data_IF_307301748546
#
_entry.id   IF_307301748546
#
_cell.length_a   1.000
_cell.length_b   1.000
_cell.length_c   1.000
_cell.angle_alpha   90.00
_cell.angle_beta   90.00
_cell.angle_gamma   90.00
#
_symmetry.space_group_name_H-M   'P 1'
#
loop_
_entity.id
_entity.type
_entity.pdbx_description
1 polymer ?
#
# COMPACT_ATOMS: atom_id res chain seq x y z
N UNK A 1 77.38 -26.56 -12.64
CA UNK A 1 76.66 -25.62 -12.91
C UNK A 1 75.20 -25.47 -12.23
N UNK A 2 74.48 -24.81 -11.28
CA UNK A 2 72.88 -25.10 -11.04
C UNK A 2 72.11 -26.57 -10.72
N UNK A 3 72.09 -26.54 -9.10
CA UNK A 3 70.99 -27.47 -9.03
C UNK A 3 69.87 -27.08 -8.71
N UNK A 4 68.93 -27.56 -8.75
CA UNK A 4 67.47 -27.21 -8.42
C UNK A 4 67.25 -28.14 -7.55
N UNK A 5 66.79 -27.41 -6.24
CA UNK A 5 66.08 -27.87 -5.12
C UNK A 5 64.58 -27.82 -5.74
N UNK A 6 64.08 -29.26 -5.02
CA UNK A 6 62.63 -29.58 -4.81
C UNK A 6 62.61 -29.09 -3.45
N UNK A 7 61.50 -28.50 -3.59
CA UNK A 7 60.94 -27.92 -2.32
C UNK A 7 59.45 -28.30 -2.15
N UNK A 8 59.18 -29.54 -1.68
CA UNK A 8 57.64 -29.53 -0.83
C UNK A 8 57.07 -29.12 0.08
N UNK A 9 56.21 -28.39 0.35
CA UNK A 9 55.45 -27.61 1.08
C UNK A 9 54.08 -28.05 1.89
N UNK A 10 53.97 -28.21 2.58
CA UNK A 10 52.59 -29.16 3.41
C UNK A 10 51.49 -28.17 3.08
N UNK A 11 50.87 -29.46 2.87
CA UNK A 11 48.90 -28.66 3.56
C UNK A 11 48.95 -27.66 4.84
N UNK A 12 47.95 -26.91 4.35
CA UNK A 12 47.29 -26.97 5.59
C UNK A 12 45.29 -26.55 5.27
N UNK A 13 44.72 -27.71 5.35
CA UNK A 13 43.57 -27.59 4.97
C UNK A 13 42.87 -26.67 6.46
N UNK A 14 42.44 -25.18 6.31
CA UNK A 14 41.32 -24.96 6.61
C UNK A 14 39.34 -24.98 6.52
N UNK A 15 38.68 -25.97 6.57
CA UNK A 15 37.37 -25.74 6.70
C UNK A 15 37.07 -24.83 7.47
N UNK A 16 36.96 -23.63 7.47
CA UNK A 16 36.17 -22.47 8.25
C UNK A 16 34.74 -23.32 7.72
N UNK A 17 33.91 -24.09 8.49
CA UNK A 17 32.50 -24.52 8.13
C UNK A 17 31.55 -22.97 9.27
N UNK A 18 31.86 -21.77 7.90
CA UNK A 18 30.70 -20.30 8.61
C UNK A 18 29.08 -21.57 8.53
N UNK A 19 29.29 -21.60 9.81
CA UNK A 19 27.24 -21.65 10.27
C UNK A 19 26.68 -20.50 10.10
N UNK A 20 26.30 -19.50 9.14
CA UNK A 20 25.67 -18.94 8.80
C UNK A 20 24.05 -19.07 8.89
N UNK A 21 23.31 -18.92 10.31
CA UNK A 21 21.58 -19.34 10.60
C UNK A 21 21.22 -18.28 9.33
N UNK A 22 21.16 -19.04 8.13
CA UNK A 22 20.01 -18.57 6.81
C UNK A 22 18.80 -18.23 7.66
N UNK A 23 18.38 -17.62 8.34
CA UNK A 23 16.89 -17.07 8.77
C UNK A 23 16.82 -17.07 7.11
N UNK A 24 16.06 -17.67 6.87
CA UNK A 24 14.94 -18.21 5.19
C UNK A 24 14.06 -17.27 5.81
N UNK A 25 13.23 -16.17 5.54
CA UNK A 25 12.17 -15.98 6.31
C UNK A 25 10.64 -17.42 4.98
N UNK A 26 10.34 -18.06 6.36
CA UNK A 26 9.49 -18.86 5.94
C UNK A 26 8.29 -18.26 4.67
N UNK A 27 8.79 -18.66 3.12
CA UNK A 27 7.42 -18.20 2.41
C UNK A 27 6.61 -19.59 2.62
N UNK A 28 5.83 -19.29 3.70
CA UNK A 28 4.84 -20.33 4.00
C UNK A 28 3.79 -19.81 2.84
N UNK A 29 4.12 -21.14 1.59
CA UNK A 29 3.00 -21.21 0.62
C UNK A 29 2.12 -22.68 0.85
N UNK A 30 1.31 -22.69 1.10
CA UNK A 30 0.06 -23.50 -0.03
C UNK A 30 -1.42 -23.77 0.82
N UNK A 31 -2.32 -23.86 -0.01
CA UNK A 31 -3.62 -24.21 -0.47
C UNK A 31 -4.82 -23.14 -0.08
N UNK A 32 -5.66 -23.16 -1.15
CA UNK A 32 -6.79 -21.89 -1.10
C UNK A 32 -7.55 -21.81 -0.28
N UNK A 33 -6.97 -20.32 0.59
CA UNK A 33 -7.14 -20.38 1.89
C UNK A 33 -7.78 -19.24 2.06
N UNK A 34 -8.56 -19.14 3.68
CA UNK A 34 -9.14 -18.29 3.97
C UNK A 34 -8.30 -17.00 4.35
N UNK A 35 -9.08 -15.98 3.59
CA UNK A 35 -8.10 -14.37 3.49
C UNK A 35 -7.73 -13.85 4.82
N UNK A 36 -9.42 -14.21 5.74
CA UNK A 36 -9.42 -13.31 6.77
C UNK A 36 -8.46 -14.43 7.77
N UNK A 37 -7.69 -15.15 7.23
CA UNK A 37 -6.70 -15.73 8.70
C UNK A 37 -4.95 -15.64 8.53
N UNK A 38 -4.68 -15.25 6.79
CA UNK A 38 -3.67 -15.35 6.28
C UNK A 38 -2.87 -14.23 6.62
N UNK A 39 -0.90 -14.34 6.03
CA UNK A 39 -0.56 -13.10 6.31
C UNK A 39 0.11 -13.51 5.25
N UNK A 40 -0.22 -13.37 3.92
CA UNK A 40 0.42 -13.95 2.49
C UNK A 40 1.18 -12.73 2.06
N UNK A 41 0.95 -11.28 2.33
CA UNK A 41 1.60 -10.44 2.24
C UNK A 41 0.21 -9.85 0.49
N UNK A 42 -0.21 -10.33 0.67
CA UNK A 42 -1.35 -10.15 -0.88
C UNK A 42 -2.40 -9.31 -0.24
N UNK A 43 -3.73 -8.34 -1.29
CA UNK A 43 -4.85 -8.29 -0.58
C UNK A 43 -5.92 -8.51 -0.69
N UNK A 44 -6.54 -9.90 -0.64
CA UNK A 44 -7.75 -10.11 -0.79
C UNK A 44 -9.08 -8.87 -0.71
N UNK A 45 -9.89 -9.21 -0.66
CA UNK A 45 -11.70 -8.31 -0.73
C UNK A 45 -11.44 -8.54 0.89
N UNK A 46 -11.69 -7.59 1.23
CA UNK A 46 -12.08 -6.82 2.88
C UNK A 46 -12.96 -5.35 2.86
N UNK A 47 -13.83 -5.14 3.76
CA UNK A 47 -14.53 -4.08 3.90
C UNK A 47 -14.40 -3.27 5.07
N UNK A 48 -14.27 -1.94 4.89
CA UNK A 48 -14.15 -1.06 5.68
C UNK A 48 -15.53 -1.14 7.11
N UNK A 49 -14.86 -0.65 8.41
CA UNK A 49 -16.42 -1.36 9.21
C UNK A 49 -17.11 0.19 9.45
N UNK A 50 -17.79 0.73 10.09
CA UNK A 50 -18.83 1.63 10.38
C UNK A 50 -18.09 2.58 11.07
N UNK A 51 -16.58 3.39 10.76
CA UNK A 51 -15.92 4.45 11.71
C UNK A 51 -15.79 5.21 10.20
N UNK A 52 -15.49 6.54 10.22
CA UNK A 52 -15.33 7.13 9.11
C UNK A 52 -13.70 7.40 8.75
N UNK A 53 -12.83 5.94 8.68
CA UNK A 53 -11.83 5.78 8.01
C UNK A 53 -11.76 5.51 6.59
N UNK A 54 -12.40 5.72 6.31
CA UNK A 54 -12.89 5.40 4.44
C UNK A 54 -11.35 5.69 3.32
N UNK A 55 -10.39 7.08 3.92
CA UNK A 55 -9.16 7.56 3.41
C UNK A 55 -8.31 6.42 3.72
N UNK A 56 -8.35 5.69 5.20
CA UNK A 56 -7.25 4.58 5.95
C UNK A 56 -7.78 3.79 4.86
N UNK A 57 -9.12 3.22 4.58
CA UNK A 57 -9.13 2.17 4.12
C UNK A 57 -8.50 2.14 3.05
N UNK A 58 -9.34 2.93 1.92
CA UNK A 58 -8.19 3.57 0.68
C UNK A 58 -7.57 3.44 0.45
N UNK A 59 -6.96 3.91 1.10
CA UNK A 59 -4.86 4.00 0.83
C UNK A 59 -4.42 2.34 1.04
N UNK A 60 -5.30 2.00 1.97
CA UNK A 60 -4.22 -0.18 2.63
C UNK A 60 -4.84 -0.18 1.25
N UNK A 61 -6.29 -0.44 0.28
CA UNK A 61 -6.49 -0.85 -0.79
C UNK A 61 -5.90 -0.77 -1.89
N UNK A 62 -4.83 0.32 -2.29
CA UNK A 62 -4.26 1.38 -2.95
C UNK A 62 -2.76 0.22 -3.03
N UNK A 63 -2.09 0.03 -2.08
CA UNK A 63 -1.08 -1.03 -2.19
C UNK A 63 -1.07 -2.29 -2.90
N UNK A 64 -2.08 -2.58 -3.61
CA UNK A 64 -2.09 -3.57 -4.74
C UNK A 64 -2.12 -3.10 -5.32
N UNK A 65 -2.83 -1.90 -5.87
CA UNK A 65 -2.81 -1.60 -7.66
C UNK A 65 -1.71 -1.01 -7.97
N UNK A 66 -0.66 -1.32 -7.58
CA UNK A 66 0.56 -0.76 -8.02
C UNK A 66 2.13 -1.36 -7.69
N UNK A 67 3.05 -2.19 -8.23
CA UNK A 67 3.89 -2.40 -8.11
C UNK A 67 5.02 -2.15 -6.70
N UNK A 68 5.01 -0.69 -6.32
CA UNK A 68 5.68 -0.65 -5.66
C UNK A 68 5.09 -0.37 -4.48
N UNK A 69 3.43 -0.74 -4.93
CA UNK A 69 2.56 -0.87 -2.97
C UNK A 69 2.71 -1.80 -2.61
N UNK A 70 2.39 -2.99 -3.82
CA UNK A 70 2.77 -4.83 -3.69
C UNK A 70 4.36 -4.92 -2.78
N UNK A 71 4.94 -4.33 -3.27
CA UNK A 71 6.54 -4.66 -2.47
C UNK A 71 6.63 -3.88 -1.31
N UNK A 72 5.96 -3.22 -1.22
CA UNK A 72 6.00 -2.30 -0.08
C UNK A 72 5.08 -3.24 1.21
N UNK A 73 4.08 -3.60 0.90
CA UNK A 73 2.96 -4.73 1.50
C UNK A 73 3.93 -5.99 2.19
N UNK A 74 4.58 -6.33 1.00
CA UNK A 74 5.62 -7.24 1.07
C UNK A 74 6.66 -7.71 2.71
N UNK A 75 6.67 -6.04 2.93
CA UNK A 75 7.76 -5.75 3.63
C UNK A 75 7.68 -5.03 5.06
N UNK A 76 5.72 -4.90 4.89
CA UNK A 76 5.20 -3.82 5.97
C UNK A 76 5.04 -4.68 7.28
N UNK A 77 4.75 -6.22 6.91
CA UNK A 77 4.63 -6.85 8.44
C UNK A 77 5.38 -7.59 8.22
N UNK A 78 5.72 -7.86 9.82
CA UNK A 78 7.14 -8.94 10.12
C UNK A 78 6.39 -9.37 11.81
N UNK A 79 6.00 -10.84 11.14
CA UNK A 79 5.55 -11.63 12.81
C UNK A 79 6.70 -11.84 13.97
N UNK A 80 6.06 -11.93 15.02
CA UNK A 80 6.94 -11.63 16.22
C UNK A 80 6.74 -12.92 16.71
N UNK A 81 7.96 -13.83 17.18
CA UNK A 81 7.61 -15.13 18.49
C UNK A 81 6.65 -15.35 19.19
N UNK A 82 6.07 -14.15 20.05
CA UNK A 82 5.29 -13.94 20.64
C UNK A 82 3.92 -13.98 20.22
N UNK A 83 3.96 -13.92 18.78
CA UNK A 83 2.46 -13.85 17.68
C UNK A 83 1.93 -12.46 17.59
N UNK A 84 2.24 -11.70 17.56
CA UNK A 84 2.25 -9.77 17.42
C UNK A 84 2.82 -9.75 16.62
N UNK A 85 2.86 -8.71 15.78
CA UNK A 85 2.69 -7.74 14.64
C UNK A 85 3.73 -6.59 14.46
N UNK A 86 4.96 -6.53 13.88
CA UNK A 86 5.67 -5.40 13.78
C UNK A 86 5.80 -4.49 12.13
N UNK A 87 4.62 -3.30 12.45
CA UNK A 87 4.24 -2.39 11.07
C UNK A 87 5.97 -2.05 11.02
N UNK A 88 6.59 -2.45 9.61
CA UNK A 88 7.60 -0.94 9.02
C UNK A 88 7.61 -0.17 8.71
N UNK A 89 6.53 0.91 9.08
CA UNK A 89 5.78 2.10 8.36
C UNK A 89 7.76 2.80 8.10
N UNK A 90 7.14 3.85 6.93
CA UNK A 90 8.24 4.73 6.70
C UNK A 90 8.63 6.36 7.08
N UNK A 91 7.17 5.96 8.16
CA UNK A 91 7.46 6.97 9.27
C UNK A 91 7.82 6.58 11.29
N UNK A 92 7.96 5.19 10.68
CA UNK A 92 8.42 4.78 11.88
C UNK A 92 8.02 3.35 12.31
N UNK A 93 8.71 1.82 13.02
CA UNK A 93 8.09 1.01 13.53
C UNK A 93 6.75 1.18 14.48
N UNK A 94 5.91 0.34 14.44
CA UNK A 94 4.77 0.02 15.00
C UNK A 94 4.88 -1.36 15.38
N UNK A 95 4.38 -1.65 16.87
CA UNK A 95 4.10 -3.12 16.89
C UNK A 95 2.65 -3.38 17.62
N UNK A 96 1.83 -3.72 17.36
CA UNK A 96 0.45 -4.45 17.41
C UNK A 96 0.18 -5.50 17.41
N UNK A 97 -0.55 -5.72 18.95
CA UNK A 97 -1.00 -7.48 19.42
C UNK A 97 -2.36 -7.94 18.53
N UNK A 98 -2.72 -9.06 18.51
CA UNK A 98 -3.15 -10.19 18.24
C UNK A 98 -5.23 -9.48 18.76
N UNK A 99 -4.88 -8.89 19.89
CA UNK A 99 -6.20 -8.23 20.44
C UNK A 99 -6.58 -6.65 19.32
N UNK A 100 -5.07 -5.93 19.45
CA UNK A 100 -5.52 -4.81 18.50
C UNK A 100 -5.63 -4.94 17.13
N UNK A 101 -5.32 -6.41 16.46
CA UNK A 101 -5.66 -7.27 15.26
C UNK A 101 -6.96 -7.37 14.86
N UNK A 102 -7.52 -7.90 16.56
CA UNK A 102 -8.85 -8.72 16.34
C UNK A 102 -10.05 -7.39 16.60
N UNK A 103 -9.34 -6.23 17.37
CA UNK A 103 -10.25 -5.45 17.11
C UNK A 103 -9.78 -3.91 15.74
N UNK A 104 -9.50 -4.41 14.99
CA UNK A 104 -9.43 -3.42 13.99
C UNK A 104 -10.61 -3.20 13.00
N UNK A 105 -10.79 -2.15 12.21
CA UNK A 105 -12.62 -2.09 12.05
C UNK A 105 -12.71 -2.37 10.91
N UNK A 106 -12.00 -2.95 10.09
CA UNK A 106 -11.62 -3.95 8.75
C UNK A 106 -11.79 -5.29 8.98
N UNK A 107 -12.69 -5.73 8.10
CA UNK A 107 -13.19 -7.38 7.92
C UNK A 107 -12.40 -7.58 6.89
N UNK A 108 -12.57 -9.15 6.62
CA UNK A 108 -11.83 -10.02 5.67
C UNK A 108 -10.63 -9.70 5.57
N UNK A 109 -9.26 -9.58 4.61
CA UNK A 109 -8.31 -9.94 4.73
C UNK A 109 -7.05 -9.83 6.08
N UNK A 110 -6.43 -10.42 6.35
CA UNK A 110 -6.14 -10.31 7.65
C UNK A 110 -4.55 -9.60 7.54
N UNK A 111 -3.98 -9.44 6.21
CA UNK A 111 -2.94 -8.58 6.38
C UNK A 111 -3.37 -6.60 6.15
N UNK A 112 -4.65 -6.59 5.48
CA UNK A 112 -5.67 -5.82 6.06
C UNK A 112 -5.34 -4.88 7.01
N UNK A 113 -6.22 -5.86 7.81
CA UNK A 113 -6.52 -5.87 9.61
C UNK A 113 -5.21 -5.49 10.30
N UNK A 114 -3.91 -6.22 9.97
CA UNK A 114 -2.75 -6.04 10.94
C UNK A 114 -1.96 -4.38 10.28
N UNK A 115 -2.39 -4.20 8.88
CA UNK A 115 -2.31 -2.79 9.05
C UNK A 115 -2.77 -1.62 9.47
N UNK A 116 -4.22 -1.78 9.36
CA UNK A 116 -5.06 -0.77 10.38
C UNK A 116 -4.87 -0.80 11.80
N UNK A 117 -4.84 -1.63 12.26
CA UNK A 117 -4.23 -1.93 13.65
C UNK A 117 -2.51 -1.04 13.86
N UNK A 118 -1.60 -1.59 12.79
CA UNK A 118 -0.41 -0.27 13.13
C UNK A 118 -0.95 1.36 12.83
N UNK A 119 -1.68 1.39 11.61
CA UNK A 119 -1.92 3.20 11.58
C UNK A 119 -2.64 3.53 12.53
N UNK A 120 -3.73 3.07 13.04
CA UNK A 120 -4.34 3.38 14.44
C UNK A 120 -2.96 3.90 15.50
N UNK A 121 -1.81 3.37 15.69
CA UNK A 121 -0.93 3.53 16.62
C UNK A 121 -0.05 4.43 16.11
N UNK A 122 -0.11 4.51 14.90
CA UNK A 122 1.09 5.32 13.74
C UNK A 122 0.73 7.12 14.26
N UNK A 123 -0.74 7.16 13.91
CA UNK A 123 -1.41 8.36 13.58
C UNK A 123 -1.74 9.06 14.75
N UNK A 124 -2.04 10.45 14.44
CA UNK A 124 -2.41 10.93 15.68
C UNK A 124 -4.25 10.81 14.94
N UNK A 125 -4.42 10.95 14.34
CA UNK A 125 -5.60 11.43 13.60
C UNK A 125 -6.18 9.95 11.88
N UNK A 126 -6.87 8.88 12.83
CA UNK A 126 -6.73 7.80 12.04
C UNK A 126 -8.08 7.73 11.77
N UNK A 127 -9.29 8.02 12.11
CA UNK A 127 -10.24 8.41 12.17
C UNK A 127 -10.81 9.25 10.80
N UNK A 128 -11.39 9.67 10.06
CA UNK A 128 -11.83 11.10 9.22
C UNK A 128 -10.14 11.60 8.58
N UNK A 129 -9.01 10.67 8.82
CA UNK A 129 -7.72 10.65 8.09
C UNK A 129 -7.61 10.78 6.21
N UNK A 130 -7.20 11.65 5.70
CA UNK A 130 -6.86 11.69 4.34
C UNK A 130 -6.21 10.37 3.84
N UNK A 131 -6.22 10.30 2.89
CA UNK A 131 -5.09 8.74 2.64
C UNK A 131 -3.84 9.63 2.14
N UNK A 132 -3.79 10.70 1.83
CA UNK A 132 -2.53 11.14 1.80
C UNK A 132 -1.60 10.88 3.20
N UNK A 133 -2.08 11.13 4.15
CA UNK A 133 -1.54 10.82 5.35
C UNK A 133 -1.20 9.58 5.41
N UNK A 134 -2.23 9.05 5.23
CA UNK A 134 -1.92 7.15 5.56
C UNK A 134 -0.77 6.64 4.56
N UNK A 135 -0.42 7.53 3.03
CA UNK A 135 0.51 7.21 2.19
C UNK A 135 2.07 7.87 3.31
N UNK A 136 2.01 8.75 3.13
CA UNK A 136 3.04 9.57 4.20
C UNK A 136 3.45 8.83 5.48
N UNK A 137 2.84 8.42 6.02
CA UNK A 137 2.89 7.42 7.41
C UNK A 137 3.79 6.04 6.80
N UNK A 138 3.18 5.47 5.39
CA UNK A 138 3.46 4.05 5.24
C UNK A 138 4.70 4.48 4.45
N UNK A 139 5.10 5.31 3.51
CA UNK A 139 6.31 5.50 2.78
C UNK A 139 7.24 6.20 3.54
N UNK A 140 7.07 7.19 4.54
CA UNK A 140 7.72 8.37 4.77
C UNK A 140 7.77 9.20 4.27
N UNK A 141 7.22 9.28 2.99
CA UNK A 141 7.49 10.45 1.61
C UNK A 141 6.68 11.85 2.16
N UNK A 142 7.27 13.13 2.14
CA UNK A 142 6.54 14.47 2.52
C UNK A 142 5.67 14.51 1.32
N UNK A 143 4.76 15.10 1.82
CA UNK A 143 3.50 15.74 1.13
C UNK A 143 3.88 16.69 -0.40
N UNK A 144 3.71 17.02 -1.15
CA UNK A 144 3.33 17.91 -2.09
C UNK A 144 2.39 18.43 -2.58
N UNK A 145 1.57 19.38 -2.23
CA UNK A 145 0.68 19.80 -2.47
C UNK A 145 0.42 20.88 -3.71
N UNK A 146 -0.54 20.25 -5.06
CA UNK A 146 -0.74 21.19 -5.89
C UNK A 146 -2.58 21.69 -6.32
N UNK A 147 -2.62 22.61 -7.12
CA UNK A 147 -3.67 22.98 -7.38
C UNK A 147 -4.02 23.69 -8.66
N UNK A 148 -4.84 23.83 -9.00
CA UNK A 148 -5.84 24.39 -10.43
C UNK A 148 -5.89 23.33 -11.68
N UNK A 149 -6.86 24.13 -12.28
CA UNK A 149 -7.14 23.42 -13.63
C UNK A 149 -5.61 22.66 -14.33
N UNK A 150 -4.42 23.25 -14.42
CA UNK A 150 -3.59 22.60 -15.38
C UNK A 150 -2.65 21.34 -14.00
N UNK A 151 -2.72 21.63 -12.98
CA UNK A 151 -2.33 20.60 -12.08
C UNK A 151 -3.05 19.22 -11.83
N UNK A 152 -4.63 19.45 -12.04
CA UNK A 152 -5.69 18.16 -12.19
C UNK A 152 -5.46 17.55 -13.99
N UNK A 153 -5.08 18.38 -14.70
CA UNK A 153 -4.33 17.46 -15.75
C UNK A 153 -3.17 16.68 -15.68
N UNK A 154 -2.34 17.54 -15.37
CA UNK A 154 -1.45 16.56 -14.95
C UNK A 154 -0.89 15.77 -14.02
N UNK A 155 -1.94 15.85 -12.94
CA UNK A 155 -1.47 14.63 -11.76
C UNK A 155 -2.09 13.22 -12.72
N UNK A 156 -3.64 13.62 -13.29
CA UNK A 156 -4.36 12.53 -13.92
C UNK A 156 -3.45 12.01 -14.82
N UNK A 157 -3.14 12.72 -15.88
CA UNK A 157 -2.25 12.39 -16.47
C UNK A 157 -0.75 11.46 -16.49
N UNK A 158 -0.32 11.83 -14.97
CA UNK A 158 0.75 10.97 -14.82
C UNK A 158 0.40 9.56 -13.81
N UNK A 159 -0.92 9.92 -13.34
CA UNK A 159 -1.53 8.12 -13.31
C UNK A 159 -1.76 7.79 -14.29
N UNK A 160 -2.29 8.24 -15.19
CA UNK A 160 -2.67 7.27 -16.54
C UNK A 160 -1.32 6.46 -16.86
N UNK A 161 -0.07 7.13 -17.44
CA UNK A 161 1.20 6.79 -17.24
C UNK A 161 1.52 5.70 -16.70
N UNK A 162 1.38 5.47 -15.72
CA UNK A 162 1.76 4.93 -14.92
C UNK A 162 1.18 3.45 -14.50
N UNK A 163 -0.32 3.65 -15.12
CA UNK A 163 -1.38 2.22 -15.29
C UNK A 163 -0.96 2.39 -16.90
N UNK A 164 -0.49 2.75 -18.06
CA UNK A 164 0.07 2.46 -19.51
C UNK A 164 1.44 1.78 -19.12
N UNK A 165 1.98 2.18 -18.25
CA UNK A 165 3.48 1.18 -18.18
C UNK A 165 3.38 -0.40 -17.30
N UNK A 166 2.09 -0.27 -17.28
CA UNK A 166 1.92 -1.59 -16.01
C UNK A 166 2.57 -1.41 -14.72
N UNK A 167 3.08 -0.47 -14.20
CA UNK A 167 3.73 0.03 -13.20
C UNK A 167 2.60 -0.01 -12.19
N UNK A 168 1.14 0.88 -12.05
CA UNK A 168 0.11 1.08 -11.92
C UNK A 168 0.32 2.34 -10.48
N UNK A 169 -0.42 2.92 -9.57
CA UNK A 169 -0.30 4.00 -8.49
C UNK A 169 -1.05 3.19 -7.22
N UNK A 170 -0.45 3.90 -6.27
CA UNK A 170 -0.64 4.10 -4.72
C UNK A 170 -1.43 5.10 -5.26
N UNK A 171 -3.25 5.31 -5.51
CA UNK A 171 -3.64 6.25 -5.92
C UNK A 171 -5.21 6.67 -5.06
N UNK A 172 -5.38 7.66 -4.68
CA UNK A 172 -6.69 7.83 -3.84
C UNK A 172 -7.39 9.04 -4.14
N UNK A 173 -8.89 9.13 -3.68
CA UNK A 173 -9.36 10.36 -4.35
C UNK A 173 -10.95 10.63 -3.60
N UNK A 174 -11.35 11.52 -3.53
CA UNK A 174 -13.12 11.91 -3.24
C UNK A 174 -13.51 12.94 -4.24
N UNK A 175 -14.91 12.79 -4.03
CA UNK A 175 -15.61 13.59 -5.02
C UNK A 175 -17.09 14.60 -4.16
N UNK A 176 -16.69 15.88 -5.14
CA UNK A 176 -17.79 16.98 -5.05
C UNK A 176 -19.41 16.95 -5.63
N UNK A 177 -19.09 15.83 -6.31
CA UNK A 177 -20.45 15.32 -7.63
C UNK A 177 -20.71 14.09 -7.23
N UNK A 178 -22.08 13.64 -6.82
CA UNK A 178 -22.63 12.39 -6.69
C UNK A 178 -22.91 11.91 -7.66
N UNK A 179 -23.00 10.31 -7.93
CA UNK A 179 -23.28 9.76 -9.16
C UNK A 179 -24.15 8.03 -8.39
N UNK A 180 -25.55 8.42 -7.98
CA UNK A 180 -25.75 7.29 -7.01
C UNK A 180 -25.99 5.92 -7.48
N UNK A 181 -25.80 6.17 -9.20
CA UNK A 181 -26.30 5.06 -9.14
C UNK A 181 -25.23 4.00 -9.93
N UNK A 182 -24.01 4.60 -9.19
CA UNK A 182 -22.86 3.79 -9.46
C UNK A 182 -22.48 4.04 -7.64
N UNK A 183 -23.22 4.43 -6.67
CA UNK A 183 -22.30 4.49 -5.48
C UNK A 183 -21.83 5.59 -5.43
N UNK A 184 -21.48 6.15 -6.09
CA UNK A 184 -20.74 7.48 -5.71
C UNK A 184 -21.16 8.68 -4.89
N UNK A 185 -20.38 8.62 -3.73
CA UNK A 185 -21.30 10.03 -2.53
C UNK A 185 -20.25 11.45 -3.41
N UNK A 186 -20.70 12.31 -3.40
CA UNK A 186 -20.51 13.75 -3.45
C UNK A 186 -20.03 14.50 -2.73
N UNK A 187 -20.32 14.76 -1.48
CA UNK A 187 -20.16 15.63 -0.37
C UNK A 187 -18.27 15.53 0.11
N UNK A 188 -17.37 15.02 -0.27
CA UNK A 188 -16.01 14.91 -0.12
C UNK A 188 -15.99 14.46 1.12
N UNK A 189 -17.18 13.83 1.84
CA UNK A 189 -16.88 12.47 2.98
C UNK A 189 -16.52 11.52 2.75
N UNK A 190 -16.17 10.73 1.77
CA UNK A 190 -16.01 9.48 1.26
C UNK A 190 -14.97 9.35 0.33
N UNK A 191 -13.68 8.54 0.68
CA UNK A 191 -12.82 8.06 -0.27
C UNK A 191 -12.83 7.31 -0.43
N UNK A 192 -11.94 6.55 -2.27
CA UNK A 192 -11.92 5.89 -2.91
C UNK A 192 -10.60 5.64 -3.41
N UNK A 193 -10.13 4.30 -3.35
CA UNK A 193 -8.76 3.82 -4.11
C UNK A 193 -8.48 4.24 -5.68
N UNK A 194 -7.96 4.12 -6.48
CA UNK A 194 -7.75 4.11 -7.89
C UNK A 194 -6.95 3.34 -8.40
N UNK A 195 -7.79 2.79 -8.99
CA UNK A 195 -7.22 1.27 -9.23
C UNK A 195 -6.85 1.09 -11.07
N UNK A 196 -7.13 2.38 -11.91
CA UNK A 196 -6.97 2.23 -13.09
C UNK A 196 -7.68 4.05 -13.68
N UNK A 197 -6.36 4.04 -14.64
CA UNK A 197 -6.88 5.31 -15.52
C UNK A 197 -6.62 5.15 -16.75
N UNK A 198 -6.83 5.44 -17.85
CA UNK A 198 -6.35 5.52 -18.90
C UNK A 198 -7.29 7.27 -19.79
N UNK A 199 -7.15 7.19 -20.97
CA UNK A 199 -7.69 8.26 -22.12
C UNK A 199 -9.08 8.45 -21.90
N UNK A 200 -10.16 7.37 -21.09
CA UNK A 200 -11.23 7.11 -21.41
C UNK A 200 -11.82 6.61 -20.00
N UNK A 201 -11.22 6.43 -19.24
CA UNK A 201 -11.98 5.90 -18.26
C UNK A 201 -11.04 5.40 -16.96
N UNK A 202 -11.87 5.71 -15.98
CA UNK A 202 -11.25 5.93 -14.32
C UNK A 202 -11.82 4.69 -13.80
N UNK A 203 -11.41 3.42 -12.80
CA UNK A 203 -11.74 3.03 -12.23
C UNK A 203 -11.29 3.10 -10.80
N UNK A 204 -12.27 3.48 -10.05
CA UNK A 204 -12.28 3.36 -8.69
C UNK A 204 -12.74 2.18 -7.19
N UNK A 205 -12.83 1.98 -6.55
CA UNK A 205 -12.80 1.14 -5.95
C UNK A 205 -13.49 1.74 -4.40
N UNK A 206 -14.61 0.99 -3.69
CA UNK A 206 -15.07 1.63 -2.69
C UNK A 206 -14.96 1.24 -1.64
N UNK A 207 -14.37 1.44 -0.12
CA UNK A 207 -13.79 0.95 0.81
C UNK A 207 -14.66 0.16 1.37
N UNK A 208 -16.21 0.54 1.43
CA UNK A 208 -17.10 -0.11 1.87
C UNK A 208 -17.08 -1.26 1.50
N UNK A 209 -16.61 -2.21 0.26
CA UNK A 209 -16.45 -3.53 -0.39
C UNK A 209 -15.27 -3.49 -1.25
N UNK A 210 -14.17 -3.67 -1.04
CA UNK A 210 -13.13 -3.90 -2.07
C UNK A 210 -13.10 -4.58 -3.37
N UNK A 211 -13.93 -5.58 -3.47
CA UNK A 211 -14.58 -6.60 -4.48
C UNK A 211 -14.80 -6.01 -5.83
N UNK A 212 -15.71 -4.86 -5.31
CA UNK A 212 -16.55 -4.12 -6.15
C UNK A 212 -15.63 -2.65 -7.14
N UNK A 213 -15.75 -3.13 -8.28
CA UNK A 213 -15.03 -1.78 -9.56
C UNK A 213 -16.19 -1.17 -9.78
N UNK A 214 -16.18 0.18 -9.44
CA UNK A 214 -16.81 1.73 -9.93
C UNK A 214 -16.02 1.90 -11.53
N UNK A 215 -16.29 1.66 -12.47
CA UNK A 215 -16.42 2.17 -14.04
C UNK A 215 -17.19 3.77 -14.15
N UNK A 216 -15.82 4.97 -14.22
CA UNK A 216 -16.74 6.73 -14.69
C UNK A 216 -15.85 7.08 -16.22
N UNK A 217 -16.75 7.43 -16.93
CA UNK A 217 -15.63 7.90 -17.99
C UNK A 217 -14.68 9.48 -17.27
N UNK A 218 -13.24 8.93 -17.99
CA UNK A 218 -12.69 10.19 -17.59
C UNK A 218 -13.07 11.32 -17.13
N UNK A 219 -14.02 12.23 -18.32
CA UNK A 219 -14.55 13.60 -18.23
C UNK A 219 -15.46 13.76 -17.12
N UNK A 220 -16.14 12.41 -16.45
CA UNK A 220 -16.40 12.33 -15.68
C UNK A 220 -16.04 12.65 -14.59
N UNK A 221 -15.09 11.96 -13.98
CA UNK A 221 -14.06 11.85 -13.11
C UNK A 221 -13.49 13.38 -12.81
N UNK A 222 -12.89 13.88 -14.05
CA UNK A 222 -12.46 15.55 -13.86
C UNK A 222 -13.01 16.41 -13.60
N UNK A 223 -14.28 16.17 -14.01
CA UNK A 223 -15.64 16.91 -13.31
C UNK A 223 -15.78 17.08 -12.25
N UNK A 224 -16.14 15.96 -11.61
CA UNK A 224 -16.60 15.50 -10.19
C UNK A 224 -15.44 15.15 -8.66
N UNK A 225 -14.10 15.27 -9.19
CA UNK A 225 -12.95 15.21 -8.25
C UNK A 225 -13.21 16.58 -7.71
N UNK A 226 -13.04 15.89 -6.27
CA UNK A 226 -11.98 17.37 -5.40
C UNK A 226 -10.94 17.03 -4.52
N UNK A 227 -10.81 15.60 -4.83
CA UNK A 227 -9.42 15.78 -3.57
C UNK A 227 -9.14 14.41 -4.40
N UNK A 228 -7.76 14.10 -4.89
CA UNK A 228 -6.77 12.86 -5.42
C UNK A 228 -5.81 13.34 -4.65
N UNK A 229 -5.26 11.88 -4.64
CA UNK A 229 -3.81 11.70 -4.17
C UNK A 229 -2.74 10.30 -4.95
N UNK A 230 -1.56 10.14 -4.94
CA UNK A 230 -0.82 9.58 -5.30
C UNK A 230 0.58 9.12 -4.83
N UNK A 231 0.90 8.16 -4.82
CA UNK A 231 2.52 8.41 -4.28
C UNK A 231 3.50 7.94 -5.80
N UNK A 232 4.51 9.77 -5.18
CA UNK A 232 5.43 9.25 -6.47
C UNK A 232 6.60 8.81 -5.95
N UNK A 233 7.24 7.54 -6.26
CA UNK A 233 7.93 6.82 -6.00
C UNK A 233 9.52 7.25 -6.24
N UNK A 234 9.40 8.39 -7.59
CA UNK A 234 10.70 9.04 -8.42
C UNK A 234 11.32 9.80 -7.47
N UNK A 235 9.96 10.73 -7.24
CA UNK A 235 9.97 12.01 -6.82
C UNK A 235 10.02 11.89 -5.06
N UNK A 236 10.13 10.91 -4.76
CA UNK A 236 9.72 10.17 -3.31
C UNK A 236 8.98 11.45 -2.53
N UNK A 237 7.80 11.83 -3.08
CA UNK A 237 6.57 12.41 -2.72
C UNK A 237 5.12 12.08 -2.74
N UNK A 238 4.37 11.94 -2.00
CA UNK A 238 2.81 12.09 -2.00
C UNK A 238 1.89 13.17 -2.70
N UNK A 239 1.88 13.35 -3.56
CA UNK A 239 1.38 14.43 -4.39
C UNK A 239 0.01 14.32 -3.87
N UNK A 240 -0.34 15.78 -3.63
CA UNK A 240 -1.63 15.58 -3.11
C UNK A 240 -3.00 16.95 -4.02
N UNK A 241 -3.79 16.78 -4.83
CA UNK A 241 -3.96 17.62 -5.44
C UNK A 241 -5.55 17.95 -5.04
N UNK A 242 -6.00 19.32 -4.57
CA UNK A 242 -6.99 19.65 -4.23
C UNK A 242 -7.75 21.04 -5.43
N UNK A 243 -8.97 20.91 -5.66
CA UNK A 243 -9.80 21.28 -6.45
C UNK A 243 -10.44 22.76 -5.88
#
# INVERSE_FOLDING_TARGET
MNHFKMKVAASCLSFTIAVGTLFTPISAFATASNPATQLDGELSTFHQGNVGDCGAVSAIQALDNSVYGRTLLQKLITVNSNGSYTLNFGSGKKTVSKSEVTNAYITGDLDARVIEAGLQKAMNVYNSCFACDVFTTMTGFKQKTVYGASQKTSVINALAAKFESGQGAMAACDFTIADSSKGIIGDGGHSYSIRWVDSNIVVVINPWDTSGLIYMSRSQFENSIRYMTYVDENAKKVVVYWN
#
